data_IF_821554133101
#
_entry.id   IF_821554133101
#
_cell.length_a   1.000
_cell.length_b   1.000
_cell.length_c   1.000
_cell.angle_alpha   90.00
_cell.angle_beta   90.00
_cell.angle_gamma   90.00
#
_symmetry.space_group_name_H-M   'P 1'
#
loop_
_entity.id
_entity.type
_entity.pdbx_description
1 polymer ?
#
# COMPACT_ATOMS: atom_id res chain seq x y z
N UNK A 1 2.24 4.37 -14.34
CA UNK A 1 1.44 5.47 -12.70
C UNK A 1 1.78 5.02 -12.24
N UNK A 2 1.97 6.00 -10.76
CA UNK A 2 1.87 5.96 -9.40
C UNK A 2 0.84 6.52 -8.83
N UNK A 3 0.31 6.30 -7.81
CA UNK A 3 -0.74 7.11 -7.10
C UNK A 3 0.07 7.46 -5.61
N UNK A 4 -0.39 8.36 -5.09
CA UNK A 4 -0.12 9.30 -3.89
C UNK A 4 -0.70 8.49 -2.59
N UNK A 5 -0.97 6.91 -2.92
CA UNK A 5 -1.99 6.38 -1.62
C UNK A 5 -2.03 6.89 -0.41
N UNK A 6 -0.78 7.73 0.16
CA UNK A 6 -0.23 8.24 1.71
C UNK A 6 -1.12 9.38 1.80
N UNK A 7 -1.58 10.31 0.65
CA UNK A 7 -2.96 11.80 0.39
C UNK A 7 -3.96 11.13 0.62
N UNK A 8 -4.65 9.58 0.52
CA UNK A 8 -5.96 9.27 0.67
C UNK A 8 -6.45 9.39 2.06
N UNK A 9 -7.67 9.52 2.56
CA UNK A 9 -8.38 9.30 3.35
C UNK A 9 -8.28 7.44 3.73
N UNK A 10 -8.70 7.50 4.66
CA UNK A 10 -9.10 5.58 5.04
C UNK A 10 -10.46 5.09 4.44
N UNK A 11 -10.95 5.70 4.33
CA UNK A 11 -12.70 5.39 3.67
C UNK A 11 -12.13 5.56 1.75
N UNK A 12 -11.62 6.55 1.13
CA UNK A 12 -11.39 6.28 -0.06
C UNK A 12 -10.42 5.18 -0.09
N UNK A 13 -9.36 4.60 0.06
CA UNK A 13 -8.27 3.62 0.50
C UNK A 13 -9.33 2.64 0.51
N UNK A 14 -10.18 2.04 1.45
CA UNK A 14 -11.48 1.39 1.62
C UNK A 14 -12.26 1.12 0.52
N UNK A 15 -12.69 2.57 0.12
CA UNK A 15 -13.36 2.18 -1.54
C UNK A 15 -12.90 1.72 -2.84
N UNK A 16 -11.27 1.99 -2.86
CA UNK A 16 -10.20 1.65 -3.80
C UNK A 16 -10.51 0.40 -3.40
N UNK A 17 -10.42 -0.48 -2.64
CA UNK A 17 -9.73 -2.08 -2.75
C UNK A 17 -11.56 -2.59 -2.73
N UNK A 18 -12.66 -2.01 -2.21
CA UNK A 18 -13.94 -2.64 -2.75
C UNK A 18 -14.01 -2.51 -4.15
N UNK A 19 -13.48 -1.91 -5.06
CA UNK A 19 -13.82 -1.50 -6.37
C UNK A 19 -13.06 -2.57 -7.12
N UNK A 20 -11.87 -2.42 -6.22
CA UNK A 20 -10.58 -3.48 -7.20
C UNK A 20 -10.94 -5.30 -6.78
N UNK A 21 -11.87 -5.82 -5.48
CA UNK A 21 -12.02 -6.61 -5.38
C UNK A 21 -13.42 -7.11 -6.11
N UNK A 22 -14.67 -6.10 -6.67
CA UNK A 22 -15.19 -6.25 -7.48
C UNK A 22 -15.32 -7.03 -9.17
N UNK A 23 -13.72 -6.24 -9.23
CA UNK A 23 -13.34 -6.96 -10.88
C UNK A 23 -12.93 -8.40 -10.20
N UNK A 24 -11.62 -8.57 -9.12
CA UNK A 24 -11.07 -9.70 -9.27
C UNK A 24 -12.17 -11.10 -8.77
N UNK A 25 -13.12 -10.71 -7.80
CA UNK A 25 -14.09 -11.26 -7.18
C UNK A 25 -15.75 -11.60 -8.05
N UNK A 26 -15.88 -10.13 -8.44
CA UNK A 26 -17.34 -10.10 -8.77
C UNK A 26 -18.90 -9.03 -8.25
N UNK A 27 -19.28 -8.74 -8.65
CA UNK A 27 -19.83 -7.24 -8.85
C UNK A 27 -20.59 -7.23 -7.13
N UNK A 28 -20.77 -8.53 -6.95
CA UNK A 28 -21.35 -9.27 -5.48
C UNK A 28 -20.31 -8.75 -4.08
N UNK A 29 -19.22 -8.21 -3.88
CA UNK A 29 -18.12 -7.73 -3.39
C UNK A 29 -18.70 -6.83 -2.26
N UNK A 30 -19.35 -6.70 -1.35
CA UNK A 30 -20.07 -5.80 -0.47
C UNK A 30 -18.95 -5.23 0.79
N UNK A 31 -19.18 -3.70 0.08
CA UNK A 31 -18.48 -2.96 1.29
C UNK A 31 -19.22 -2.86 2.64
N UNK A 32 -18.91 -2.38 3.72
CA UNK A 32 -19.59 -2.53 4.79
C UNK A 32 -19.26 -0.84 5.18
N UNK A 33 -20.06 -0.06 5.91
CA UNK A 33 -19.72 1.18 6.61
C UNK A 33 -19.43 0.74 7.79
N UNK A 34 -18.88 2.33 8.18
CA UNK A 34 -18.13 2.34 9.68
C UNK A 34 -18.98 1.79 10.72
N UNK A 35 -18.86 0.26 11.71
CA UNK A 35 -19.54 0.25 12.46
C UNK A 35 -19.04 0.43 14.29
N UNK A 36 -19.64 0.26 14.92
CA UNK A 36 -18.65 0.59 16.55
C UNK A 36 -17.57 -0.30 16.52
N UNK A 37 -17.65 -1.58 16.32
CA UNK A 37 -16.77 -2.50 16.38
C UNK A 37 -15.44 -2.63 15.65
N UNK A 38 -15.55 -1.35 14.58
CA UNK A 38 -14.39 -1.06 13.83
C UNK A 38 -14.26 -2.18 12.79
N UNK A 39 -15.50 -2.47 12.10
CA UNK A 39 -15.45 -3.47 11.22
C UNK A 39 -14.77 -4.34 9.86
N UNK A 40 -15.40 -5.38 9.52
CA UNK A 40 -14.64 -5.85 7.83
C UNK A 40 -15.13 -4.71 7.12
N UNK A 41 -13.93 -4.76 6.01
CA UNK A 41 -14.04 -3.17 5.08
C UNK A 41 -15.01 -3.93 3.72
N UNK A 42 -15.02 -5.58 3.38
CA UNK A 42 -15.88 -5.78 2.93
C UNK A 42 -15.91 -7.06 2.74
N UNK A 43 -16.96 -7.99 1.93
CA UNK A 43 -17.18 -9.52 1.85
C UNK A 43 -17.25 -10.01 0.83
N UNK A 44 -16.93 -10.79 0.06
CA UNK A 44 -17.53 -11.74 -1.18
C UNK A 44 -18.14 -13.08 -0.62
N UNK A 45 -19.59 -13.76 -1.12
CA UNK A 45 -19.57 -14.89 -0.60
C UNK A 45 -20.54 -15.76 -2.19
N UNK A 46 -19.30 -16.52 -2.41
CA UNK A 46 -19.58 -16.90 -3.97
C UNK A 46 -18.31 -18.06 -4.28
N UNK A 47 -18.55 -17.76 -5.61
CA UNK A 47 -17.03 -18.34 -6.62
C UNK A 47 -16.28 -17.11 -7.21
N UNK A 48 -15.07 -16.86 -6.80
CA UNK A 48 -14.34 -15.27 -7.47
C UNK A 48 -14.26 -15.29 -9.07
N UNK A 49 -14.81 -14.81 -9.93
CA UNK A 49 -14.43 -14.32 -11.30
C UNK A 49 -13.06 -14.63 -11.72
N UNK A 50 -11.98 -13.89 -11.19
CA UNK A 50 -10.57 -14.36 -11.99
C UNK A 50 -10.07 -14.60 -10.84
N UNK A 51 -9.67 -14.36 -9.69
CA UNK A 51 -8.85 -14.70 -8.52
C UNK A 51 -9.19 -15.96 -7.52
N UNK A 52 -7.58 -16.91 -7.66
CA UNK A 52 -6.79 -16.80 -8.08
C UNK A 52 -6.02 -16.68 -9.36
N UNK A 53 -7.09 -18.01 -10.12
CA UNK A 53 -7.12 -18.54 -11.28
C UNK A 53 -8.27 -18.24 -12.00
N UNK A 54 -8.81 -18.21 -13.02
CA UNK A 54 -10.12 -19.01 -13.85
C UNK A 54 -10.05 -20.01 -13.86
N UNK A 55 -9.38 -21.04 -13.35
CA UNK A 55 -9.27 -22.13 -13.69
C UNK A 55 -9.68 -22.61 -12.32
N UNK A 56 -9.03 -22.40 -11.03
CA UNK A 56 -8.92 -22.67 -10.01
C UNK A 56 -9.47 -21.38 -8.92
N UNK A 57 -10.57 -20.83 -8.79
CA UNK A 57 -11.07 -19.80 -8.29
C UNK A 57 -11.50 -20.09 -7.09
N UNK A 58 -11.00 -18.74 -6.11
CA UNK A 58 -11.80 -19.39 -4.61
C UNK A 58 -13.05 -18.99 -4.49
N UNK A 59 -13.50 -20.16 -4.10
CA UNK A 59 -15.03 -20.37 -3.37
C UNK A 59 -14.89 -20.55 -2.34
N UNK A 60 -16.64 -19.85 -1.40
CA UNK A 60 -16.78 -19.67 -0.01
C UNK A 60 -16.99 -18.69 0.45
N UNK A 61 -16.61 -18.01 1.34
CA UNK A 61 -16.73 -16.54 2.19
C UNK A 61 -15.22 -16.07 2.29
N UNK A 62 -14.97 -14.72 1.51
CA UNK A 62 -13.60 -14.34 1.53
C UNK A 62 -13.98 -12.79 2.30
N UNK A 63 -13.01 -12.69 3.36
CA UNK A 63 -13.08 -11.31 3.99
C UNK A 63 -11.85 -10.43 3.85
N UNK A 64 -12.48 -9.03 3.17
CA UNK A 64 -11.28 -7.88 2.67
C UNK A 64 -10.99 -7.35 3.59
N UNK A 65 -9.93 -6.91 3.77
CA UNK A 65 -9.82 -5.94 5.07
C UNK A 65 -8.86 -5.21 3.88
N UNK A 66 -8.33 -3.99 4.52
CA UNK A 66 -7.91 -2.55 3.88
C UNK A 66 -7.36 -1.57 5.21
N UNK A 67 -5.93 -1.79 5.12
CA UNK A 67 -5.36 -1.45 5.86
C UNK A 67 -4.45 0.28 5.49
N UNK A 68 -4.72 1.81 5.66
CA UNK A 68 -4.58 2.37 5.02
C UNK A 68 -3.37 3.23 6.31
N UNK A 69 -2.29 4.03 6.10
CA UNK A 69 -1.17 4.41 6.33
C UNK A 69 -0.94 6.16 5.84
N UNK A 70 -1.25 7.04 6.30
CA UNK A 70 -0.26 8.57 5.76
C UNK A 70 0.90 8.55 5.44
N UNK A 71 1.78 7.27 5.69
CA UNK A 71 3.38 6.93 6.39
C UNK A 71 3.85 6.63 5.11
N UNK A 72 4.91 7.73 4.72
CA UNK A 72 5.63 7.52 3.05
C UNK A 72 6.62 6.65 3.74
N UNK A 73 6.65 5.49 2.06
CA UNK A 73 7.06 4.19 2.62
C UNK A 73 7.32 3.18 3.54
N UNK A 74 6.38 3.07 4.05
CA UNK A 74 5.79 1.61 5.16
C UNK A 74 5.95 0.53 4.50
N UNK A 75 6.50 -0.36 5.53
CA UNK A 75 6.71 -1.56 5.57
C UNK A 75 5.69 -2.56 6.12
N UNK A 76 5.30 -3.53 5.20
CA UNK A 76 4.44 -4.55 6.05
C UNK A 76 5.08 -5.13 7.96
N UNK A 77 6.65 -4.88 7.53
CA UNK A 77 7.27 -5.72 8.18
C UNK A 77 7.87 -4.96 9.77
N UNK A 78 7.43 -3.79 9.55
CA UNK A 78 7.51 -2.57 10.70
C UNK A 78 6.56 -3.01 11.84
N UNK A 79 6.80 -2.80 13.35
CA UNK A 79 6.85 -3.59 14.28
C UNK A 79 5.06 -2.75 14.86
N UNK A 80 5.01 -1.56 14.29
CA UNK A 80 3.20 -1.49 14.43
C UNK A 80 2.13 -2.20 13.88
N UNK A 81 2.79 -2.47 12.50
CA UNK A 81 1.81 -3.26 11.29
C UNK A 81 2.07 -5.04 11.40
N UNK A 82 3.37 -5.65 11.98
CA UNK A 82 3.86 -7.29 12.42
C UNK A 82 4.83 -6.67 13.07
N UNK A 83 4.06 -7.47 14.42
CA UNK A 83 5.09 -7.75 15.29
C UNK A 83 4.68 -9.05 15.89
N UNK A 84 5.36 -10.13 15.98
CA UNK A 84 4.46 -12.29 16.38
C UNK A 84 4.57 -11.73 17.81
N UNK A 85 5.82 -10.84 18.55
CA UNK A 85 5.77 -11.11 19.56
C UNK A 85 4.72 -9.99 20.55
N UNK A 86 4.18 -9.30 20.10
CA UNK A 86 3.53 -8.19 20.12
C UNK A 86 2.06 -8.23 20.42
N UNK A 87 0.88 -7.57 21.39
CA UNK A 87 -0.08 -7.84 20.64
C UNK A 87 -0.96 -6.34 20.28
N UNK A 88 -0.30 -5.34 20.16
CA UNK A 88 -0.70 -3.93 19.46
C UNK A 88 -0.47 -3.97 18.22
N UNK A 89 0.30 -4.71 17.51
CA UNK A 89 0.28 -4.35 15.94
C UNK A 89 -1.08 -4.51 15.07
N UNK A 90 -1.04 -3.94 13.96
CA UNK A 90 -2.51 -4.17 13.17
C UNK A 90 -2.92 -5.50 12.75
N UNK A 91 -1.85 -6.35 12.56
CA UNK A 91 -1.88 -7.72 12.29
C UNK A 91 -2.22 -8.49 13.91
N UNK A 92 -1.54 -8.21 14.85
CA UNK A 92 -2.01 -8.78 16.26
C UNK A 92 -3.91 -8.53 16.10
N UNK A 93 -3.91 -7.59 16.09
CA UNK A 93 -5.49 -6.86 16.55
C UNK A 93 -6.56 -8.02 15.17
N UNK A 94 -5.83 -7.83 13.90
CA UNK A 94 -6.76 -8.89 12.76
C UNK A 94 -6.96 -10.32 13.32
N UNK A 95 -6.02 -10.65 13.43
CA UNK A 95 -5.85 -12.32 14.23
C UNK A 95 -6.77 -12.63 15.07
N UNK A 96 -7.11 -11.59 16.03
CA UNK A 96 -7.90 -11.55 16.92
C UNK A 96 -9.40 -11.80 16.22
N UNK A 97 -9.95 -10.99 15.10
CA UNK A 97 -11.03 -10.83 14.33
C UNK A 97 -11.06 -11.80 13.76
N UNK A 98 -10.03 -12.47 12.64
CA UNK A 98 -9.82 -13.45 11.84
C UNK A 98 -10.11 -14.89 12.76
N UNK A 99 -9.43 -15.25 13.73
CA UNK A 99 -9.96 -16.46 14.66
C UNK A 99 -11.45 -16.16 15.27
N UNK A 100 -12.40 -15.28 15.15
CA UNK A 100 -13.69 -15.30 15.85
C UNK A 100 -14.52 -15.42 14.52
N UNK A 101 -13.78 -14.88 13.30
CA UNK A 101 -14.56 -15.43 11.81
C UNK A 101 -14.67 -16.70 11.58
N UNK A 102 -13.46 -17.11 11.80
CA UNK A 102 -12.76 -19.11 11.58
C UNK A 102 -13.87 -19.88 12.47
N UNK A 103 -13.48 -19.53 13.89
CA UNK A 103 -14.89 -19.91 14.36
C UNK A 103 -16.46 -20.00 14.55
N UNK A 104 -16.78 -18.62 13.82
CA UNK A 104 -17.84 -18.81 13.44
C UNK A 104 -18.20 -19.41 12.39
N UNK A 105 -17.45 -20.04 11.00
CA UNK A 105 -17.70 -20.73 9.86
C UNK A 105 -17.62 -19.82 8.88
N UNK A 106 -17.60 -18.22 9.39
CA UNK A 106 -17.94 -16.99 8.39
C UNK A 106 -16.56 -16.45 7.32
N UNK A 107 -15.45 -17.65 7.67
CA UNK A 107 -14.20 -16.90 6.98
C UNK A 107 -14.02 -18.35 6.11
N UNK A 108 -13.50 -18.00 4.98
CA UNK A 108 -12.83 -19.22 4.40
C UNK A 108 -11.68 -19.14 3.13
N UNK A 109 -11.37 -17.94 2.85
CA UNK A 109 -10.51 -17.19 2.68
C UNK A 109 -10.06 -15.67 3.25
N UNK A 110 -9.30 -15.16 3.07
CA UNK A 110 -8.68 -13.74 3.94
C UNK A 110 -7.80 -13.24 2.99
N UNK A 111 -8.14 -11.75 2.35
CA UNK A 111 -6.96 -10.82 2.03
C UNK A 111 -7.10 -9.49 2.86
N UNK A 112 -5.85 -9.16 2.85
CA UNK A 112 -4.74 -8.10 3.16
C UNK A 112 -4.24 -7.23 2.26
N UNK A 113 -5.41 -5.97 2.26
CA UNK A 113 -4.87 -4.95 1.43
C UNK A 113 -4.12 -3.55 2.68
N UNK A 114 -2.86 -2.90 2.28
CA UNK A 114 -2.27 -2.04 2.55
C UNK A 114 -1.37 -1.18 1.64
N UNK A 115 -1.55 0.08 2.08
CA UNK A 115 -0.62 0.73 1.24
C UNK A 115 1.17 0.91 1.95
N UNK A 116 1.57 -0.21 2.03
CA UNK A 116 2.76 -0.55 2.83
C UNK A 116 3.50 -0.95 1.37
N UNK A 117 4.28 -1.20 1.87
CA UNK A 117 5.37 -2.07 0.86
C UNK A 117 5.37 -3.38 1.43
N UNK A 118 5.34 -4.60 0.33
CA UNK A 118 5.94 -6.32 1.04
C UNK A 118 6.36 -6.80 0.38
N UNK A 119 7.94 -6.57 0.94
CA UNK A 119 8.72 -7.69 0.03
C UNK A 119 8.75 -9.03 0.05
N UNK A 120 9.25 -9.88 -0.40
CA UNK A 120 9.24 -11.00 -0.57
C UNK A 120 9.40 -11.95 0.39
N UNK A 121 10.22 -11.98 1.54
CA UNK A 121 10.52 -12.67 2.45
C UNK A 121 9.85 -12.01 3.50
N UNK A 122 9.06 -10.84 3.66
CA UNK A 122 7.87 -10.53 4.44
C UNK A 122 6.73 -11.41 4.08
N UNK A 123 6.69 -11.35 2.79
CA UNK A 123 5.63 -11.87 2.38
C UNK A 123 5.05 -13.24 3.01
N UNK A 124 5.99 -14.01 2.49
CA UNK A 124 6.15 -15.15 2.98
C UNK A 124 6.38 -15.78 4.75
N UNK A 125 6.48 -14.99 5.45
CA UNK A 125 6.82 -14.84 6.70
C UNK A 125 5.62 -14.60 7.50
N UNK A 126 4.57 -13.19 7.11
CA UNK A 126 3.78 -13.16 7.34
C UNK A 126 2.11 -13.72 6.97
N UNK A 127 2.81 -14.59 5.96
CA UNK A 127 1.36 -15.06 5.41
C UNK A 127 1.50 -16.54 6.33
N UNK A 128 2.92 -17.49 6.35
CA UNK A 128 2.47 -18.60 7.24
C UNK A 128 2.92 -18.14 8.45
N UNK A 129 2.86 -16.92 9.42
CA UNK A 129 2.68 -16.66 10.86
C UNK A 129 0.40 -16.53 10.66
N UNK A 130 0.61 -15.78 9.82
CA UNK A 130 -1.27 -15.85 9.45
C UNK A 130 -2.33 -17.08 9.25
N UNK A 131 -1.13 -17.68 8.60
CA UNK A 131 -1.73 -19.34 8.71
C UNK A 131 -2.20 -20.31 9.79
N UNK A 132 -0.97 -19.99 9.98
CA UNK A 132 -0.74 -20.88 11.54
C UNK A 132 -2.02 -20.30 12.59
N UNK A 133 -1.54 -18.90 12.79
CA UNK A 133 -2.41 -18.63 14.04
C UNK A 133 -3.53 -18.33 14.03
N UNK A 134 -4.23 -18.48 12.35
CA UNK A 134 -5.87 -18.16 12.15
C UNK A 134 -6.23 -19.52 11.92
N UNK A 135 -5.81 -20.36 11.64
CA UNK A 135 -6.22 -22.01 10.89
C UNK A 135 -6.82 -21.58 9.39
N UNK A 136 -5.67 -21.08 8.60
CA UNK A 136 -6.57 -20.88 7.40
C UNK A 136 -4.95 -21.36 6.30
N UNK A 137 -5.16 -22.36 5.32
CA UNK A 137 -4.50 -22.51 4.42
C UNK A 137 -3.52 -21.35 4.26
N UNK A 138 -2.76 -21.40 3.56
CA UNK A 138 -1.85 -20.44 2.75
C UNK A 138 -2.42 -20.32 1.88
N UNK A 139 -2.31 -21.14 0.63
CA UNK A 139 -3.08 -20.96 -0.31
C UNK A 139 -4.56 -19.64 -0.05
N UNK A 140 -5.03 -19.80 0.71
CA UNK A 140 -6.70 -19.44 1.24
C UNK A 140 -5.98 -17.81 1.58
N UNK A 141 -5.01 -17.29 1.89
CA UNK A 141 -4.25 -15.77 2.23
C UNK A 141 -4.24 -15.00 1.33
N UNK A 142 -4.13 -13.38 1.01
CA UNK A 142 -3.59 -12.73 -0.16
C UNK A 142 -3.38 -11.74 0.79
N UNK A 143 -1.74 -11.38 0.53
CA UNK A 143 -1.30 -10.39 1.35
C UNK A 143 -1.25 -9.26 -0.10
N UNK A 144 -1.98 -8.07 -0.09
CA UNK A 144 -1.11 -7.17 -1.31
C UNK A 144 -0.98 -5.79 -0.82
N UNK A 145 0.38 -5.41 -1.05
CA UNK A 145 0.95 -4.54 -0.74
C UNK A 145 1.37 -3.39 -2.16
N UNK A 146 1.62 -2.15 -1.91
CA UNK A 146 1.74 -1.63 -3.29
C UNK A 146 1.93 -2.35 -4.50
N UNK A 147 3.21 -2.97 -4.70
CA UNK A 147 3.68 -3.47 -5.15
C UNK A 147 2.60 -4.56 -6.34
N UNK A 148 1.73 -5.26 -5.91
CA UNK A 148 0.68 -5.71 -6.54
C UNK A 148 -0.10 -4.89 -6.61
N UNK A 149 -0.93 -3.97 -5.93
CA UNK A 149 -1.79 -3.14 -5.80
C UNK A 149 -1.70 -2.26 -7.01
N UNK A 150 -0.62 -1.51 -7.31
CA UNK A 150 -0.41 -0.90 -8.82
C UNK A 150 -0.11 -1.77 -9.70
N UNK A 151 -0.05 -3.23 -9.80
CA UNK A 151 -0.13 -4.21 -11.18
C UNK A 151 -1.33 -4.19 -11.49
N UNK A 152 -2.45 -4.48 -10.62
CA UNK A 152 -3.72 -4.77 -10.44
C UNK A 152 -4.37 -3.44 -11.25
N UNK A 153 -4.14 -2.10 -10.58
CA UNK A 153 -4.87 -1.10 -11.17
C UNK A 153 -4.21 -0.83 -12.59
N UNK A 154 -3.06 -0.94 -12.99
CA UNK A 154 -2.62 -0.93 -14.11
C UNK A 154 -3.51 -1.98 -14.94
N UNK A 155 -3.71 -3.30 -14.81
CA UNK A 155 -4.66 -4.05 -15.12
C UNK A 155 -6.21 -3.55 -15.48
N UNK A 156 -6.94 -2.43 -14.36
CA UNK A 156 -8.15 -2.62 -13.93
C UNK A 156 -8.29 -0.99 -13.93
N UNK A 157 -7.76 0.11 -14.83
CA UNK A 157 -7.35 1.24 -14.65
C UNK A 157 -8.67 2.24 -14.21
N UNK A 158 -10.09 1.56 -14.80
CA UNK A 158 -11.10 2.19 -14.24
C UNK A 158 -11.24 2.08 -12.76
N UNK A 159 -10.60 1.36 -12.19
CA UNK A 159 -11.27 1.22 -10.46
C UNK A 159 -10.62 2.47 -10.10
N UNK A 160 -9.17 2.63 -10.37
CA UNK A 160 -8.72 4.10 -10.24
C UNK A 160 -9.70 5.12 -10.28
N UNK A 161 -10.29 5.87 -11.68
CA UNK A 161 -11.24 6.43 -11.97
C UNK A 161 -12.64 6.88 -10.98
N UNK A 162 -13.16 5.44 -11.05
CA UNK A 162 -14.28 5.30 -9.99
C UNK A 162 -13.98 5.54 -8.37
N UNK A 163 -12.41 5.32 -8.13
CA UNK A 163 -12.33 5.57 -6.46
C UNK A 163 -11.72 7.30 -6.87
N UNK A 164 -11.75 7.76 -7.63
CA UNK A 164 -11.50 9.27 -7.44
C UNK A 164 -10.13 9.51 -7.11
N UNK A 165 -8.94 8.68 -7.93
CA UNK A 165 -7.53 9.06 -7.65
C UNK A 165 -7.20 9.35 -8.85
N UNK A 166 -6.58 10.83 -8.22
CA UNK A 166 -6.30 11.84 -9.39
C UNK A 166 -4.76 11.09 -9.70
N UNK A 167 -4.78 11.06 -11.17
CA UNK A 167 -3.37 10.38 -11.55
C UNK A 167 -2.86 11.94 -11.73
N UNK A 168 -2.84 12.93 -11.73
CA UNK A 168 -2.49 14.20 -12.37
C UNK A 168 -2.05 15.62 -11.59
N UNK A 169 -2.88 15.79 -10.40
CA UNK A 169 -2.28 17.06 -9.50
C UNK A 169 -1.39 16.54 -8.31
N UNK A 170 -0.68 15.02 -8.05
CA UNK A 170 0.17 15.01 -7.22
C UNK A 170 1.75 15.80 -7.40
N UNK A 171 2.02 16.78 -6.50
CA UNK A 171 3.04 17.87 -6.92
C UNK A 171 4.26 17.17 -7.40
N UNK A 172 5.35 16.98 -8.18
CA UNK A 172 6.04 16.11 -8.60
C UNK A 172 6.45 15.17 -6.84
N UNK A 173 6.02 14.21 -6.67
CA UNK A 173 6.57 13.39 -5.75
C UNK A 173 7.93 12.46 -5.88
N UNK A 174 8.65 12.71 -5.80
CA UNK A 174 10.34 11.83 -5.76
C UNK A 174 10.11 11.34 -4.80
N UNK A 175 10.09 10.05 -4.77
CA UNK A 175 10.15 9.21 -3.51
C UNK A 175 11.31 9.04 -2.99
N UNK A 176 11.31 9.13 -1.54
CA UNK A 176 12.92 9.35 -1.17
C UNK A 176 13.40 8.17 -1.58
N UNK A 177 12.31 6.91 -2.32
CA UNK A 177 13.50 5.47 -3.18
C UNK A 177 14.34 6.28 -4.48
N UNK A 178 13.28 6.58 -4.98
CA UNK A 178 13.89 7.00 -6.41
C UNK A 178 14.78 8.33 -6.25
N UNK A 179 14.67 9.03 -5.50
CA UNK A 179 15.51 10.25 -4.77
C UNK A 179 17.13 9.34 -4.61
N UNK A 180 16.69 8.51 -3.52
CA UNK A 180 17.97 7.45 -2.94
C UNK A 180 18.61 7.02 -4.14
N UNK A 181 17.51 6.42 -5.36
CA UNK A 181 18.46 5.52 -6.15
C UNK A 181 19.38 6.37 -7.09
N UNK A 182 19.04 7.53 -7.64
CA UNK A 182 19.46 8.91 -8.46
C UNK A 182 20.65 9.49 -7.16
N UNK A 183 20.70 9.34 -6.10
CA UNK A 183 21.86 9.75 -5.53
C UNK A 183 22.65 8.94 -5.28
N UNK A 184 22.87 7.12 -5.44
CA UNK A 184 23.48 6.23 -5.19
C UNK A 184 24.28 6.30 -6.44
N UNK A 185 23.10 6.49 -7.61
CA UNK A 185 23.73 6.29 -8.86
C UNK A 185 24.76 7.68 -9.21
N UNK A 186 24.69 8.57 -8.91
CA UNK A 186 25.09 9.77 -9.20
C UNK A 186 26.76 9.68 -8.41
N UNK A 187 26.73 9.22 -6.76
CA UNK A 187 27.89 8.81 -6.34
C UNK A 187 28.46 8.17 -6.97
N UNK A 188 27.81 6.98 -7.14
CA UNK A 188 28.67 5.96 -8.07
C UNK A 188 29.79 6.54 -9.47
N UNK A 189 29.22 7.39 -10.27
CA UNK A 189 29.75 8.16 -11.37
C UNK A 189 30.40 8.83 -11.00
N UNK A 190 30.74 9.20 -9.63
CA UNK A 190 31.75 10.55 -9.23
C UNK A 190 32.79 10.17 -8.78
N UNK A 191 32.81 9.06 -8.32
CA UNK A 191 33.83 7.81 -8.54
C UNK A 191 34.95 7.84 -10.10
N UNK A 192 34.03 7.70 -10.89
CA UNK A 192 34.37 7.45 -12.04
C UNK A 192 34.63 8.86 -13.47
N UNK A 193 34.11 9.11 -13.07
CA UNK A 193 33.96 10.85 -14.34
C UNK A 193 34.43 12.41 -13.30
N UNK A 194 35.69 12.80 -13.55
CA UNK A 194 35.68 14.23 -13.29
C UNK A 194 34.85 15.14 -12.92
N UNK A 195 34.51 15.33 -11.66
CA UNK A 195 34.43 16.61 -11.52
C UNK A 195 35.30 17.28 -11.09
N UNK A 196 36.31 18.26 -11.74
CA UNK A 196 37.05 18.84 -11.22
C UNK A 196 36.53 20.49 -12.39
N UNK A 197 35.69 20.52 -12.77
CA UNK A 197 35.38 21.46 -14.15
C UNK A 197 34.03 21.98 -13.97
N UNK A 198 33.49 21.85 -13.32
CA UNK A 198 32.08 22.93 -12.99
C UNK A 198 31.19 23.41 -11.89
N UNK A 199 32.03 24.22 -11.32
CA UNK A 199 31.69 24.87 -9.97
C UNK A 199 31.30 25.86 -10.99
N UNK A 200 29.97 26.43 -11.17
CA UNK A 200 30.05 27.85 -11.41
C UNK A 200 30.02 28.90 -10.60
N UNK A 201 30.80 29.90 -10.35
CA UNK A 201 30.74 30.93 -9.60
C UNK A 201 29.44 31.59 -9.28
N UNK A 202 29.22 31.38 -7.90
CA UNK A 202 27.56 32.09 -7.65
C UNK A 202 27.93 33.62 -8.47
N UNK A 203 26.80 34.17 -9.05
CA UNK A 203 26.38 35.28 -9.54
C UNK A 203 26.38 36.23 -8.81
N UNK A 204 27.34 37.10 -8.70
CA UNK A 204 27.93 38.49 -7.88
C UNK A 204 26.65 39.54 -7.75
N UNK A 205 26.19 39.54 -6.88
CA UNK A 205 24.81 40.34 -6.55
C UNK A 205 25.72 41.77 -6.42
N UNK A 206 24.93 42.72 -7.49
CA UNK A 206 25.62 44.51 -7.27
C UNK A 206 25.39 44.22 -5.26
N UNK A 207 26.32 45.05 -5.37
CA UNK A 207 26.40 45.91 -3.85
C UNK A 207 25.73 46.82 -3.99
N UNK A 208 24.40 47.39 -3.36
CA UNK A 208 23.84 48.85 -3.63
C UNK A 208 24.81 49.97 -2.86
N UNK A 209 25.73 50.34 -3.55
CA UNK A 209 25.98 51.78 -2.88
C UNK A 209 25.05 52.28 -2.43
N UNK A 210 25.20 52.76 -1.13
CA UNK A 210 24.90 53.60 -0.28
C UNK A 210 25.03 54.70 -0.24
N UNK A 211 24.24 55.24 -0.79
CA UNK A 211 24.01 56.70 -0.86
C UNK A 211 24.40 57.88 0.40
N UNK A 212 25.76 58.21 0.18
CA UNK A 212 26.13 59.39 1.05
C UNK A 212 24.94 60.56 1.37
N UNK A 213 24.75 60.47 2.60
CA UNK A 213 24.12 61.66 3.07
C UNK A 213 24.96 62.91 3.23
N UNK A 214 25.14 63.88 2.34
CA UNK A 214 25.87 64.78 2.44
C UNK A 214 25.21 66.26 3.55
N UNK A 215 24.84 67.06 4.08
CA UNK A 215 24.40 67.61 4.72
C UNK A 215 23.46 68.63 3.83
#
# INVERSE_FOLDING_TARGET
MKYAYEDLGDDQFEQLIVFLCQELHGIAVQGFSKGPDGGRDAKFIGTSALYPSISAPWSGTIIIQAKHTNGYNKLFSESDFYNPDGNSSVLSKEIVRIKKLRNAKQLDHYMLFSNRRLAGNAESEIRSYLAKKCDIPESSICLCGIELLETWLKSFPKVAGRAALDPVDSPLIVSPDALSDVVYALAAQQKKVYLRKTIHQPPEYPIVRKTKLTT
#
